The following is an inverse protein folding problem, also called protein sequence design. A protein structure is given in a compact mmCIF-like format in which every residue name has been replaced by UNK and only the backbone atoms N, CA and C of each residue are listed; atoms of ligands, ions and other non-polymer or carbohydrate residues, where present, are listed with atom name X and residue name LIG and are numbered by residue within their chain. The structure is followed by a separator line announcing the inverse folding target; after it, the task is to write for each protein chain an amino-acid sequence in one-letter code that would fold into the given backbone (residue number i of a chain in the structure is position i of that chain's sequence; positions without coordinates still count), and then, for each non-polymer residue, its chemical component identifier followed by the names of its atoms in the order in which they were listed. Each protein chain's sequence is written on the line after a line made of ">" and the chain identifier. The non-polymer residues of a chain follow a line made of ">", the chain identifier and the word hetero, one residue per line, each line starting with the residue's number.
data_IF_324610646391
#
_entry.id   IF_324610646391
#
_cell.length_a   1.000
_cell.length_b   1.000
_cell.length_c   1.000
_cell.angle_alpha   90.00
_cell.angle_beta   90.00
_cell.angle_gamma   90.00
#
_symmetry.space_group_name_H-M   'P 1'
#
loop_
_entity.id
_entity.type
_entity.pdbx_description
1 polymer ?
#
# COMPACT_ATOMS: atom_id res chain seq x y z
N UNK A 1 -2.54 -10.62 -11.11
CA UNK A 1 -3.85 -11.01 -10.21
C UNK A 1 -5.07 -9.83 -10.42
N UNK A 2 -6.05 -10.89 -11.25
CA UNK A 2 -7.30 -9.94 -11.84
C UNK A 2 -8.20 -9.44 -10.41
N UNK A 3 -8.00 -7.95 -10.78
CA UNK A 3 -9.00 -7.54 -10.43
C UNK A 3 -10.35 -7.70 -9.80
N UNK A 4 -10.90 -8.50 -10.96
CA UNK A 4 -12.54 -8.74 -11.08
C UNK A 4 -13.48 -9.30 -9.62
N UNK A 5 -12.29 -10.10 -9.61
CA UNK A 5 -13.45 -10.94 -8.56
C UNK A 5 -13.46 -10.15 -6.97
N UNK A 6 -12.31 -9.54 -6.83
CA UNK A 6 -12.23 -8.69 -6.02
C UNK A 6 -13.41 -7.25 -5.99
N UNK A 7 -13.59 -7.08 -7.12
CA UNK A 7 -14.67 -5.78 -7.35
C UNK A 7 -15.96 -6.26 -7.39
N UNK A 8 -16.16 -7.79 -7.81
CA UNK A 8 -17.60 -8.09 -7.02
C UNK A 8 -17.98 -8.54 -5.94
N UNK A 9 -16.87 -9.36 -4.99
CA UNK A 9 -16.84 -8.99 -3.62
C UNK A 9 -17.18 -7.68 -3.32
N UNK A 10 -16.49 -6.53 -3.48
CA UNK A 10 -16.98 -5.34 -3.18
C UNK A 10 -18.55 -4.78 -3.53
N UNK A 11 -18.93 -5.23 -4.91
CA UNK A 11 -19.95 -4.97 -5.14
C UNK A 11 -21.15 -5.68 -3.98
N UNK A 12 -20.81 -6.68 -4.18
CA UNK A 12 -21.86 -7.65 -2.94
C UNK A 12 -21.69 -7.12 -1.67
N UNK A 13 -20.69 -6.89 -1.28
CA UNK A 13 -19.85 -6.20 0.18
C UNK A 13 -20.71 -5.25 0.56
N UNK A 14 -20.81 -4.15 -0.33
CA UNK A 14 -21.66 -2.68 -0.20
C UNK A 14 -23.02 -3.14 -0.62
N UNK A 15 -24.03 -4.46 -1.00
CA UNK A 15 -25.09 -3.93 -1.36
C UNK A 15 -25.37 -3.77 -3.00
N UNK A 16 -24.38 -3.57 -3.86
CA UNK A 16 -24.69 -3.34 -4.82
C UNK A 16 -25.36 -4.21 -5.64
N UNK A 17 -26.14 -3.52 -6.77
CA UNK A 17 -27.03 -5.25 -7.59
C UNK A 17 -26.02 -5.62 -8.58
N UNK A 18 -25.78 -7.11 -9.05
CA UNK A 18 -25.25 -7.82 -9.56
C UNK A 18 -24.91 -7.03 -11.09
N UNK A 19 -23.90 -7.11 -11.49
CA UNK A 19 -23.25 -6.90 -12.99
C UNK A 19 -24.00 -7.35 -14.00
N UNK A 20 -24.53 -6.38 -15.48
CA UNK A 20 -24.90 -7.16 -16.48
C UNK A 20 -24.34 -8.31 -17.10
N UNK A 21 -22.98 -8.32 -16.94
CA UNK A 21 -22.08 -9.10 -17.43
C UNK A 21 -21.93 -10.40 -16.62
N UNK A 22 -22.23 -10.58 -15.72
CA UNK A 22 -22.41 -11.70 -14.54
C UNK A 22 -23.58 -12.28 -14.42
N UNK A 23 -23.59 -13.91 -14.82
CA UNK A 23 -24.94 -14.37 -14.63
C UNK A 23 -25.49 -14.25 -13.52
N UNK A 24 -26.98 -14.53 -13.11
CA UNK A 24 -27.49 -14.84 -12.02
C UNK A 24 -26.79 -15.98 -11.01
N UNK A 25 -26.75 -16.87 -11.59
CA UNK A 25 -26.02 -18.47 -11.58
C UNK A 25 -25.06 -18.33 -10.48
N UNK A 26 -23.88 -17.39 -11.98
CA UNK A 26 -22.63 -17.30 -11.28
C UNK A 26 -22.90 -16.35 -9.87
N UNK A 27 -23.23 -15.61 -9.79
CA UNK A 27 -23.38 -14.23 -8.48
C UNK A 27 -23.69 -15.64 -7.76
N UNK A 28 -24.71 -15.81 -7.79
CA UNK A 28 -25.39 -16.97 -6.34
C UNK A 28 -24.36 -17.56 -5.89
N UNK A 29 -23.75 -18.60 -6.97
CA UNK A 29 -22.70 -19.46 -6.57
C UNK A 29 -21.26 -18.54 -5.82
N UNK A 30 -21.14 -17.47 -6.06
CA UNK A 30 -20.09 -16.84 -5.31
C UNK A 30 -20.45 -16.73 -4.00
N UNK A 31 -21.50 -16.26 -4.16
CA UNK A 31 -22.22 -15.40 -2.45
C UNK A 31 -22.28 -17.08 -2.01
N UNK A 32 -22.61 -17.72 -2.32
CA UNK A 32 -23.14 -19.38 -1.25
C UNK A 32 -21.86 -19.92 -0.86
N UNK A 33 -20.65 -20.25 -1.91
CA UNK A 33 -19.68 -21.34 -2.27
C UNK A 33 -18.36 -20.27 -1.77
N UNK A 34 -18.18 -18.73 -1.86
CA UNK A 34 -16.90 -17.89 -1.90
C UNK A 34 -16.88 -17.27 -0.86
N UNK A 35 -17.88 -16.48 -0.86
CA UNK A 35 -18.07 -15.09 0.44
C UNK A 35 -18.71 -15.39 1.61
N UNK A 36 -19.55 -16.36 1.54
CA UNK A 36 -19.97 -17.22 2.62
C UNK A 36 -19.35 -17.86 3.44
N UNK A 37 -18.26 -18.32 2.90
CA UNK A 37 -17.52 -19.34 3.53
C UNK A 37 -16.79 -18.93 4.52
N UNK A 38 -16.96 -19.52 6.06
CA UNK A 38 -16.28 -19.48 7.20
C UNK A 38 -15.20 -18.78 7.44
N UNK A 39 -13.76 -19.36 6.49
CA UNK A 39 -12.40 -19.19 6.18
C UNK A 39 -12.23 -18.23 5.34
N UNK A 40 -13.16 -17.96 4.45
CA UNK A 40 -12.77 -16.55 3.79
C UNK A 40 -13.46 -15.18 4.53
N UNK A 41 -14.30 -15.57 5.44
CA UNK A 41 -14.86 -14.34 6.45
C UNK A 41 -13.70 -13.68 7.18
N UNK A 42 -13.29 -15.02 8.03
CA UNK A 42 -12.53 -14.98 8.92
C UNK A 42 -11.30 -14.21 8.21
N UNK A 43 -10.40 -14.66 7.45
CA UNK A 43 -9.62 -14.20 6.07
C UNK A 43 -9.79 -12.90 6.19
N UNK A 44 -11.02 -12.49 5.75
CA UNK A 44 -11.00 -11.00 5.29
C UNK A 44 -11.59 -9.90 6.29
N UNK A 45 -12.19 -10.35 7.53
CA UNK A 45 -12.10 -9.26 8.38
C UNK A 45 -10.65 -9.60 8.97
N UNK A 46 -9.84 -10.24 9.31
CA UNK A 46 -8.52 -10.36 9.89
C UNK A 46 -7.92 -9.12 9.24
N UNK A 47 -8.00 -9.42 7.67
CA UNK A 47 -7.26 -8.61 7.00
C UNK A 47 -7.77 -7.23 6.42
N UNK A 48 -8.80 -6.78 6.89
CA UNK A 48 -9.35 -5.97 7.27
C UNK A 48 -8.62 -5.01 8.36
N UNK A 49 -8.67 -5.63 9.58
CA UNK A 49 -8.53 -5.49 11.02
C UNK A 49 -6.80 -5.35 10.89
N UNK A 50 -5.91 -5.81 10.45
CA UNK A 50 -4.76 -5.75 10.31
C UNK A 50 -4.24 -4.25 9.16
N UNK A 51 -5.07 -3.89 8.23
CA UNK A 51 -4.93 -2.81 7.20
C UNK A 51 -5.17 -1.61 8.40
N UNK A 52 -6.20 -1.44 9.10
CA UNK A 52 -6.88 -0.72 9.81
C UNK A 52 -5.61 -0.25 10.48
N UNK A 53 -4.91 -0.96 11.38
CA UNK A 53 -3.48 -0.82 12.12
C UNK A 53 -2.04 -0.29 10.96
N UNK A 54 -2.06 -0.67 9.87
CA UNK A 54 -0.93 -0.58 9.13
C UNK A 54 -0.86 1.21 8.99
N UNK A 55 0.61 1.48 9.65
CA UNK A 55 1.03 3.01 9.51
C UNK A 55 1.53 3.48 8.45
N UNK A 56 2.22 2.30 8.33
CA UNK A 56 3.44 2.82 7.07
C UNK A 56 2.74 1.56 5.63
N UNK A 57 2.64 2.68 5.14
CA UNK A 57 1.25 2.36 3.87
C UNK A 57 2.56 3.09 2.30
N UNK A 58 2.61 2.01 1.56
CA UNK A 58 3.81 2.66 0.19
C UNK A 58 2.82 3.70 -0.10
N UNK A 59 3.62 4.83 -0.44
CA UNK A 59 3.71 6.07 -1.45
C UNK A 59 4.31 6.09 -2.25
N UNK A 60 4.70 5.47 -2.89
CA UNK A 60 5.84 5.23 -4.03
C UNK A 60 5.17 5.56 -5.67
N UNK A 61 3.59 5.07 -5.46
CA UNK A 61 2.72 5.05 -6.65
C UNK A 61 3.36 3.92 -7.23
N UNK A 62 3.71 4.46 -9.08
CA UNK A 62 4.29 3.33 -9.59
C UNK A 62 6.11 3.50 -9.97
N UNK A 63 6.56 4.51 -9.28
CA UNK A 63 7.94 4.52 -9.17
C UNK A 63 8.11 3.32 -7.87
N UNK A 64 9.66 2.80 -7.56
CA UNK A 64 10.29 2.13 -7.14
C UNK A 64 11.48 2.75 -6.22
N UNK A 65 11.47 2.95 -5.02
CA UNK A 65 12.64 3.60 -4.03
C UNK A 65 13.47 3.21 -4.64
N UNK A 66 13.75 2.58 -4.93
CA UNK A 66 15.44 2.32 -5.99
C UNK A 66 15.23 3.27 -7.05
N UNK A 67 14.11 3.49 -7.89
CA UNK A 67 13.91 4.34 -8.90
C UNK A 67 14.41 5.86 -8.19
N UNK A 68 13.74 6.38 -7.37
CA UNK A 68 13.27 7.63 -6.66
C UNK A 68 15.15 8.07 -6.17
N UNK A 69 15.52 6.74 -5.89
CA UNK A 69 17.08 7.32 -5.36
C UNK A 69 17.91 7.20 -6.75
N UNK A 70 17.60 6.63 -7.73
CA UNK A 70 18.31 6.90 -9.21
C UNK A 70 18.20 8.00 -9.78
N UNK A 71 16.61 8.39 -9.63
CA UNK A 71 16.58 10.12 -9.67
C UNK A 71 17.36 11.16 -8.95
N UNK A 72 17.41 10.89 -7.77
CA UNK A 72 18.47 11.63 -7.10
C UNK A 72 19.83 11.81 -6.95
N UNK A 73 20.10 10.87 -7.56
CA UNK A 73 21.68 10.23 -7.92
C UNK A 73 22.03 11.58 -8.55
N UNK A 74 23.39 12.20 -7.96
CA UNK A 74 23.91 13.64 -8.55
C UNK A 74 24.71 13.18 -9.85
N UNK A 75 24.11 13.68 -10.51
CA UNK A 75 24.49 13.65 -12.46
C UNK A 75 25.69 14.29 -12.67
N UNK A 76 26.51 14.96 -11.90
CA UNK A 76 27.58 15.48 -11.88
C UNK A 76 28.82 14.58 -11.14
N UNK A 77 28.60 14.10 -9.65
CA UNK A 77 29.37 13.74 -8.72
C UNK A 77 29.41 12.23 -9.24
N UNK A 78 28.49 11.51 -9.32
CA UNK A 78 27.85 10.40 -9.58
C UNK A 78 27.26 9.75 -8.10
N UNK A 79 27.34 11.11 -6.61
CA UNK A 79 27.10 10.31 -5.56
C UNK A 79 25.31 9.85 -5.53
N UNK A 80 25.25 8.81 -5.21
CA UNK A 80 23.82 8.07 -4.67
C UNK A 80 23.30 9.21 -3.06
N UNK A 81 22.51 9.65 -3.69
CA UNK A 81 21.42 10.00 -2.19
C UNK A 81 21.96 9.22 -0.78
N UNK A 82 21.70 9.76 0.29
CA UNK A 82 21.34 9.61 1.38
C UNK A 82 19.75 8.94 1.81
N UNK A 83 20.16 7.55 2.60
CA UNK A 83 18.89 7.19 3.26
C UNK A 83 18.17 8.32 3.93
N UNK A 84 18.23 9.55 4.05
CA UNK A 84 17.25 10.55 4.77
C UNK A 84 16.75 11.05 3.49
N UNK A 85 17.77 11.01 2.92
CA UNK A 85 17.10 11.93 1.15
C UNK A 85 16.29 11.27 0.36
N UNK A 86 16.35 9.62 0.35
CA UNK A 86 15.53 8.69 0.25
C UNK A 86 14.11 9.21 0.29
N UNK A 87 14.26 8.84 1.91
CA UNK A 87 13.50 8.66 2.78
C UNK A 87 12.04 10.05 2.63
N UNK A 88 12.29 11.32 2.39
CA UNK A 88 12.01 12.16 2.48
C UNK A 88 11.22 12.23 0.96
N UNK A 89 11.99 12.10 -0.26
CA UNK A 89 11.35 12.00 -1.66
C UNK A 89 10.44 10.91 -1.49
N UNK A 90 10.27 10.03 -0.87
CA UNK A 90 9.38 8.76 -0.73
C UNK A 90 7.73 9.60 0.05
N UNK A 91 8.11 10.06 1.12
CA UNK A 91 7.10 9.90 2.08
C UNK A 91 6.89 11.65 2.71
N UNK A 92 7.87 12.57 2.32
CA UNK A 92 7.06 13.88 2.36
C UNK A 92 6.49 14.49 1.28
N UNK A 93 5.97 15.54 1.43
CA UNK A 93 5.08 15.83 0.12
C UNK A 93 5.87 17.21 -0.23
N UNK A 94 5.31 18.03 -1.01
CA UNK A 94 5.77 19.75 -1.43
C UNK A 94 5.91 20.50 -0.30
N UNK A 95 4.88 20.37 0.50
CA UNK A 95 4.50 21.68 1.44
C UNK A 95 5.64 21.07 2.57
N UNK A 96 6.23 20.18 2.87
CA UNK A 96 7.09 19.51 3.64
C UNK A 96 5.54 18.69 5.00
N UNK A 97 4.74 18.31 4.82
CA UNK A 97 4.11 17.81 5.58
C UNK A 97 4.44 15.76 5.13
N UNK A 98 4.44 14.99 6.41
CA UNK A 98 4.73 13.75 6.11
C UNK A 98 3.23 12.83 5.58
N UNK A 99 3.55 12.06 4.69
CA UNK A 99 2.22 11.22 4.24
C UNK A 99 1.77 9.83 5.01
N UNK A 100 2.71 9.97 6.07
CA UNK A 100 2.93 8.70 7.38
C UNK A 100 2.73 9.35 8.54
N UNK A 101 1.96 8.79 9.58
CA UNK A 101 1.97 9.49 10.96
C UNK A 101 3.63 9.55 11.57
N UNK A 102 3.93 8.81 11.50
CA UNK A 102 5.22 8.07 12.28
C UNK A 102 6.37 8.77 10.96
N UNK A 103 6.23 9.34 10.03
CA UNK A 103 7.46 10.02 8.97
C UNK A 103 8.56 10.53 9.22
N UNK A 104 8.62 11.55 10.44
CA UNK A 104 9.61 11.87 11.27
C UNK A 104 10.15 11.15 12.23
N UNK A 105 9.39 10.38 13.30
CA UNK A 105 9.77 9.44 13.94
C UNK A 105 11.11 8.69 13.51
N UNK A 106 10.68 8.16 12.09
CA UNK A 106 11.44 7.47 11.63
C UNK A 106 12.34 7.97 10.67
N UNK A 107 12.56 9.38 10.43
CA UNK A 107 13.34 10.15 10.25
C UNK A 107 14.86 10.01 10.98
N UNK A 108 14.29 10.62 11.83
CA UNK A 108 15.36 10.40 13.41
C UNK A 108 15.82 9.53 13.74
N UNK A 109 15.18 8.37 13.56
CA UNK A 109 15.58 6.70 13.57
C UNK A 109 16.94 7.10 12.36
N UNK A 110 16.77 6.91 11.36
CA UNK A 110 17.29 6.99 10.56
C UNK A 110 19.28 7.78 10.44
N UNK A 111 18.74 8.87 11.07
CA UNK A 111 19.93 9.84 11.49
C UNK A 111 20.52 9.20 12.52
N UNK A 112 19.96 8.60 13.62
CA UNK A 112 20.65 8.35 14.54
C UNK A 112 21.37 6.89 14.28
N UNK A 113 20.67 5.84 13.57
CA UNK A 113 21.20 4.71 13.70
C UNK A 113 22.51 4.64 12.58
N UNK A 114 22.21 5.53 11.14
CA UNK A 114 23.27 5.89 9.95
C UNK A 114 24.75 6.78 10.89
N UNK A 115 24.58 7.41 11.98
CA UNK A 115 25.64 7.79 12.22
C UNK A 115 26.36 7.32 13.50
N UNK A 116 26.03 6.15 13.71
CA UNK A 116 26.49 4.61 14.86
C UNK A 116 27.01 3.60 14.22
N UNK A 117 27.15 3.33 12.98
CA UNK A 117 27.40 2.35 11.99
C UNK A 117 28.94 2.82 11.31
N UNK A 118 29.41 4.04 11.74
CA UNK A 118 30.55 4.55 11.34
C UNK A 118 31.19 5.46 12.76
#
# INVERSE_FOLDING_TARGET
>A
YSNRRYRLHCLHHNKKPRPTHVSPEDWAWLIKHVWTDEDFQKRSNQNAANRAKQEMGSKVGTKSIAQIAHELRNKETGEWPTTMQVWKATYQKADGTWSVPNGERVLVYIFTYDNLFF
#
